data_IF_737482778493
#
_entry.id   IF_737482778493
#
_cell.length_a   1.000
_cell.length_b   1.000
_cell.length_c   1.000
_cell.angle_alpha   90.00
_cell.angle_beta   90.00
_cell.angle_gamma   90.00
#
_symmetry.space_group_name_H-M   'P 1'
#
loop_
_entity.id
_entity.type
_entity.pdbx_description
1 polymer ?
#
# COMPACT_ATOMS: atom_id res chain seq x y z
N UNK A 1 -8.16 -14.27 -35.75
CA UNK A 1 -7.44 -13.46 -35.29
C UNK A 1 -7.11 -13.68 -34.14
N UNK A 2 -5.15 -13.64 -34.10
CA UNK A 2 -4.82 -13.47 -32.96
C UNK A 2 -4.10 -12.12 -32.41
N UNK A 3 -4.81 -11.44 -31.84
CA UNK A 3 -4.01 -10.01 -31.09
C UNK A 3 -4.53 -9.74 -29.90
N UNK A 4 -4.60 -10.42 -29.08
CA UNK A 4 -4.86 -9.87 -27.13
C UNK A 4 -4.26 -10.63 -26.58
N UNK A 5 -3.36 -11.25 -26.73
CA UNK A 5 -2.63 -12.45 -25.74
C UNK A 5 -1.13 -11.76 -25.61
N UNK A 6 -0.69 -11.03 -26.73
CA UNK A 6 0.62 -10.43 -26.75
C UNK A 6 0.63 -9.60 -25.93
N UNK A 7 -0.78 -8.82 -25.67
CA UNK A 7 -0.19 -7.00 -25.32
C UNK A 7 -0.82 -6.95 -23.08
N UNK A 8 -0.95 -8.32 -23.18
CA UNK A 8 -0.94 -8.93 -21.39
C UNK A 8 0.08 -9.25 -21.14
N UNK A 9 0.66 -9.95 -22.00
CA UNK A 9 2.51 -10.75 -21.61
C UNK A 9 3.38 -9.73 -21.59
N UNK A 10 3.23 -8.64 -22.10
CA UNK A 10 4.50 -7.51 -22.81
C UNK A 10 3.89 -6.82 -21.07
N UNK A 11 2.83 -6.90 -20.26
CA UNK A 11 2.40 -5.72 -19.38
C UNK A 11 3.08 -6.39 -17.67
N UNK A 12 2.96 -7.45 -18.33
CA UNK A 12 3.70 -7.96 -16.89
C UNK A 12 4.81 -7.93 -16.51
N UNK A 13 5.80 -7.97 -17.51
CA UNK A 13 7.16 -7.90 -17.73
C UNK A 13 7.57 -6.58 -16.80
N UNK A 14 7.20 -5.27 -16.97
CA UNK A 14 7.71 -4.34 -16.11
C UNK A 14 7.33 -4.09 -14.41
N UNK A 15 6.30 -5.41 -14.11
CA UNK A 15 6.10 -5.43 -12.64
C UNK A 15 7.70 -6.05 -11.73
N UNK A 16 8.36 -5.07 -11.05
CA UNK A 16 9.57 -5.77 -10.64
C UNK A 16 9.82 -6.71 -10.03
N UNK A 17 8.28 -6.84 -9.03
CA UNK A 17 7.93 -7.98 -8.25
C UNK A 17 7.83 -9.19 -9.35
N UNK A 18 7.29 -9.86 -10.11
CA UNK A 18 7.73 -10.78 -11.07
C UNK A 18 8.38 -11.50 -11.19
N UNK A 19 9.77 -10.36 -10.88
CA UNK A 19 11.20 -11.11 -11.99
C UNK A 19 11.61 -12.15 -10.72
N UNK A 20 12.14 -13.16 -11.63
CA UNK A 20 12.37 -14.68 -10.90
C UNK A 20 13.64 -14.17 -9.63
N UNK A 21 14.04 -13.11 -9.10
CA UNK A 21 15.11 -13.16 -8.25
C UNK A 21 14.25 -12.71 -6.87
N UNK A 22 13.00 -11.36 -7.38
CA UNK A 22 11.80 -11.25 -6.48
C UNK A 22 10.70 -12.52 -5.62
N UNK A 23 10.44 -13.15 -6.59
CA UNK A 23 9.49 -13.80 -6.15
C UNK A 23 9.50 -15.29 -5.17
N UNK A 24 10.84 -15.47 -4.62
CA UNK A 24 11.31 -16.43 -3.75
C UNK A 24 10.82 -15.48 -1.96
N UNK A 25 10.62 -13.99 -2.31
CA UNK A 25 10.37 -12.95 -1.41
C UNK A 25 9.39 -12.88 -1.40
N UNK A 26 8.36 -13.17 -2.00
CA UNK A 26 6.76 -13.14 -2.44
C UNK A 26 6.11 -14.09 -1.77
N UNK A 27 6.68 -15.46 -1.69
CA UNK A 27 6.09 -16.70 -0.84
C UNK A 27 5.87 -16.46 0.55
N UNK A 28 4.35 -16.88 0.96
CA UNK A 28 4.11 -16.52 2.15
C UNK A 28 4.81 -18.11 2.59
N UNK A 29 4.88 -18.17 3.87
CA UNK A 29 6.15 -19.23 4.98
C UNK A 29 5.23 -19.79 4.92
N UNK A 30 5.50 -21.00 4.28
CA UNK A 30 4.99 -22.46 4.20
C UNK A 30 4.90 -22.92 5.62
N UNK A 31 2.96 -22.71 5.86
CA UNK A 31 3.21 -23.86 7.16
C UNK A 31 3.63 -24.98 7.41
N UNK A 32 3.96 -25.66 8.56
CA UNK A 32 4.28 -26.65 8.70
C UNK A 32 3.18 -27.81 8.50
N UNK A 33 3.66 -29.21 7.80
CA UNK A 33 3.39 -30.08 7.33
C UNK A 33 2.42 -30.88 8.82
N UNK A 34 0.95 -30.71 8.44
CA UNK A 34 -0.01 -32.18 9.41
C UNK A 34 0.64 -32.81 9.17
N UNK A 35 0.68 -34.50 9.71
CA UNK A 35 1.04 -35.59 9.66
C UNK A 35 -0.22 -36.35 9.13
N UNK A 36 -0.63 -36.50 7.93
CA UNK A 36 -2.12 -37.36 7.79
C UNK A 36 -2.11 -38.68 8.68
N UNK A 37 -2.91 -38.63 9.31
CA UNK A 37 -3.72 -40.02 9.88
C UNK A 37 -4.22 -41.01 9.06
N UNK A 38 -3.79 -42.42 9.02
CA UNK A 38 -4.96 -43.17 7.85
C UNK A 38 -5.76 -43.53 8.78
N UNK A 39 -6.38 -43.47 7.33
CA UNK A 39 -8.09 -43.82 7.64
C UNK A 39 -8.56 -45.30 7.01
N UNK A 40 -8.21 -46.70 7.14
CA UNK A 40 -8.82 -48.15 7.01
C UNK A 40 -9.95 -47.87 5.98
N UNK A 41 -10.03 -48.89 4.59
CA UNK A 41 -11.03 -49.50 4.56
C UNK A 41 -10.89 -50.68 3.82
N UNK A 42 -11.09 -51.97 4.08
CA UNK A 42 -10.82 -53.44 3.44
C UNK A 42 -12.20 -53.84 3.13
N UNK A 43 -12.26 -54.47 1.87
CA UNK A 43 -12.99 -55.50 1.60
C UNK A 43 -13.04 -55.55 -0.16
N UNK A 44 -12.41 -56.77 -0.13
CA UNK A 44 -13.27 -58.19 -1.30
C UNK A 44 -13.31 -57.86 -2.61
N UNK A 45 -12.62 -59.18 -3.61
CA UNK A 45 -13.35 -59.86 -5.16
C UNK A 45 -13.37 -58.96 -6.10
N UNK A 46 -12.99 -59.73 -7.06
CA UNK A 46 -12.31 -60.83 -7.27
C UNK A 46 -12.10 -60.81 -9.04
N UNK A 47 -10.89 -61.27 -9.67
CA UNK A 47 -10.97 -62.33 -11.09
C UNK A 47 -11.06 -61.32 -12.28
N UNK A 48 -9.90 -61.54 -12.94
CA UNK A 48 -9.21 -62.04 -14.34
C UNK A 48 -9.52 -61.47 -15.50
N UNK A 49 -8.17 -61.95 -16.51
CA UNK A 49 -8.04 -61.06 -17.41
C UNK A 49 -8.38 -60.49 -19.07
N UNK A 50 -7.81 -59.46 -19.85
CA UNK A 50 -7.69 -59.37 -20.69
C UNK A 50 -6.59 -58.66 -20.94
N UNK A 51 -5.66 -58.93 -22.47
CA UNK A 51 -4.57 -58.43 -22.91
C UNK A 51 -4.91 -57.82 -23.99
N UNK A 52 -4.31 -57.12 -25.53
CA UNK A 52 -3.00 -56.44 -25.58
C UNK A 52 -3.41 -55.29 -26.13
N UNK A 53 -2.13 -54.21 -26.20
CA UNK A 53 -1.84 -53.40 -27.15
C UNK A 53 -0.76 -52.19 -26.82
N UNK A 54 -0.17 -52.47 -27.62
CA UNK A 54 0.81 -51.35 -28.01
C UNK A 54 0.90 -50.04 -27.53
N UNK A 55 2.25 -49.13 -27.19
CA UNK A 55 2.56 -47.76 -27.20
C UNK A 55 3.28 -47.35 -26.33
N UNK A 56 4.67 -47.80 -26.86
CA UNK A 56 5.74 -46.75 -26.20
C UNK A 56 5.50 -45.81 -26.09
N UNK A 57 5.49 -44.42 -25.48
CA UNK A 57 6.06 -43.19 -25.30
C UNK A 57 5.73 -42.93 -24.59
N UNK A 58 6.57 -43.12 -23.22
CA UNK A 58 7.04 -42.22 -22.48
C UNK A 58 7.44 -40.40 -23.04
N UNK A 59 6.81 -39.98 -23.18
CA UNK A 59 6.71 -38.17 -23.09
C UNK A 59 7.56 -37.49 -22.24
N UNK A 60 8.59 -37.97 -22.00
CA UNK A 60 9.41 -37.02 -20.90
C UNK A 60 9.32 -35.61 -22.15
N UNK A 61 8.05 -34.93 -21.15
CA UNK A 61 7.97 -33.59 -21.71
C UNK A 61 9.44 -32.53 -21.47
N UNK A 62 10.57 -32.82 -21.43
CA UNK A 62 11.66 -31.85 -21.33
C UNK A 62 11.17 -30.71 -21.31
N UNK A 63 10.77 -29.86 -20.08
CA UNK A 63 10.24 -28.32 -20.00
C UNK A 63 11.15 -27.77 -20.80
N UNK A 64 11.41 -27.18 -21.93
CA UNK A 64 12.08 -25.91 -22.63
C UNK A 64 11.93 -24.75 -21.69
N UNK A 65 12.49 -24.86 -20.90
CA UNK A 65 13.09 -23.03 -19.79
C UNK A 65 13.20 -22.44 -21.51
N UNK A 66 12.77 -21.40 -21.86
CA UNK A 66 13.04 -20.47 -22.61
C UNK A 66 14.51 -19.91 -22.16
N UNK A 67 15.38 -20.32 -23.23
CA UNK A 67 16.95 -19.77 -23.50
C UNK A 67 16.74 -19.11 -23.72
N UNK A 68 16.54 -17.80 -23.19
CA UNK A 68 16.31 -16.01 -23.67
C UNK A 68 17.05 -15.22 -22.37
N UNK A 69 18.19 -15.99 -21.37
CA UNK A 69 18.91 -15.27 -20.57
C UNK A 69 20.24 -15.60 -20.74
N UNK A 70 20.91 -15.59 -21.96
CA UNK A 70 22.52 -15.07 -21.90
C UNK A 70 22.88 -13.81 -21.18
N UNK A 71 22.63 -13.90 -20.10
CA UNK A 71 23.64 -13.45 -19.03
C UNK A 71 24.43 -11.92 -19.96
N UNK A 72 23.56 -10.90 -19.92
CA UNK A 72 24.46 -9.66 -19.85
C UNK A 72 24.78 -9.55 -18.50
N UNK A 73 26.09 -10.17 -18.30
CA UNK A 73 26.78 -9.84 -16.93
C UNK A 73 27.63 -8.38 -16.70
N UNK A 74 26.85 -7.24 -17.29
CA UNK A 74 27.30 -6.39 -16.42
C UNK A 74 25.93 -5.20 -16.06
N UNK A 75 25.32 -6.08 -14.99
CA UNK A 75 24.72 -5.29 -13.79
C UNK A 75 25.41 -3.88 -13.78
N UNK A 76 24.89 -2.83 -13.92
CA UNK A 76 25.52 -1.40 -13.25
C UNK A 76 25.83 -1.90 -11.64
N UNK A 77 26.95 -1.29 -11.31
CA UNK A 77 26.88 -1.04 -9.64
C UNK A 77 25.52 -0.51 -9.30
N UNK A 78 25.06 0.68 -10.09
CA UNK A 78 23.77 1.26 -9.87
C UNK A 78 22.76 0.66 -9.73
N UNK A 79 22.65 -0.62 -10.80
CA UNK A 79 21.58 -1.84 -10.72
C UNK A 79 21.40 -2.48 -9.92
N UNK A 80 22.46 -2.71 -9.57
CA UNK A 80 22.76 -4.26 -8.39
C UNK A 80 22.53 -3.31 -7.11
N UNK A 81 23.21 -1.97 -6.26
CA UNK A 81 22.75 -1.28 -5.64
C UNK A 81 21.07 -1.02 -5.28
N UNK A 82 20.49 -0.50 -6.48
CA UNK A 82 18.39 -0.13 -6.47
C UNK A 82 18.39 -1.68 -6.10
N UNK A 83 18.79 -2.65 -6.92
CA UNK A 83 17.83 -3.88 -6.43
C UNK A 83 18.30 -4.40 -4.95
N UNK A 84 19.40 -4.51 -4.73
CA UNK A 84 19.53 -4.78 -3.21
C UNK A 84 18.98 -3.95 -2.28
N UNK A 85 18.65 -2.47 -2.28
CA UNK A 85 17.57 -1.64 -1.07
C UNK A 85 16.04 -1.97 -2.02
N UNK A 86 15.76 -2.04 -3.02
CA UNK A 86 14.44 -2.75 -3.08
C UNK A 86 14.23 -4.07 -1.95
N UNK A 87 15.34 -5.11 -2.17
CA UNK A 87 15.00 -6.64 -1.72
C UNK A 87 15.17 -6.08 -0.05
N UNK A 88 15.92 -4.92 0.13
CA UNK A 88 15.91 -4.25 1.50
C UNK A 88 14.59 -4.53 2.01
N UNK A 89 13.85 -3.63 1.68
CA UNK A 89 12.53 -2.37 1.79
C UNK A 89 11.83 -3.94 1.72
N UNK A 90 11.11 -4.22 0.64
CA UNK A 90 10.80 -5.80 1.11
C UNK A 90 10.81 -6.80 2.04
N UNK A 91 11.99 -6.98 2.20
CA UNK A 91 12.57 -8.22 3.56
C UNK A 91 11.89 -7.17 5.12
N UNK A 92 12.41 -5.76 5.15
CA UNK A 92 12.10 -5.61 6.35
C UNK A 92 10.78 -4.55 6.27
N UNK A 93 10.03 -5.05 5.02
CA UNK A 93 8.31 -4.33 4.96
C UNK A 93 7.36 -5.90 5.79
N UNK A 94 8.26 -6.85 5.29
CA UNK A 94 7.25 -7.89 5.69
C UNK A 94 7.93 -8.33 7.28
N UNK A 95 9.03 -8.21 7.74
CA UNK A 95 9.31 -8.47 9.28
C UNK A 95 8.39 -7.51 9.89
N UNK A 96 8.44 -6.23 9.46
CA UNK A 96 7.36 -5.43 10.43
C UNK A 96 6.01 -5.57 9.98
N UNK A 97 5.67 -6.28 9.21
CA UNK A 97 3.98 -6.74 8.92
C UNK A 97 3.56 -7.79 9.74
N UNK A 98 3.95 -7.37 11.78
CA UNK A 98 3.98 -8.57 12.64
C UNK A 98 2.22 -8.40 12.72
N UNK A 99 1.01 -7.45 12.05
CA UNK A 99 0.00 -7.58 12.31
C UNK A 99 -0.92 -8.26 10.93
N UNK A 100 -0.38 -8.27 9.68
CA UNK A 100 -0.71 -8.86 8.69
C UNK A 100 -1.38 -10.13 8.28
N UNK A 101 -1.31 -10.95 9.27
CA UNK A 101 -1.85 -12.50 9.36
C UNK A 101 -2.83 -12.32 10.68
N UNK A 102 -3.19 -13.76 10.83
CA UNK A 102 -3.86 -14.09 11.87
C UNK A 102 -3.03 -15.25 12.59
N UNK A 103 -1.68 -15.25 12.17
CA UNK A 103 -0.76 -16.23 12.83
C UNK A 103 0.22 -15.38 13.28
N UNK A 104 0.40 -14.01 13.18
CA UNK A 104 1.01 -12.85 12.72
C UNK A 104 1.42 -12.87 15.12
N UNK A 105 2.44 -12.59 15.31
CA UNK A 105 2.59 -12.32 16.58
C UNK A 105 2.05 -11.36 17.23
N UNK A 106 1.82 -10.17 16.60
CA UNK A 106 0.91 -9.52 17.01
C UNK A 106 -0.32 -8.57 16.80
N UNK A 107 -1.22 -10.69 16.36
CA UNK A 107 -2.41 -10.39 15.64
C UNK A 107 -3.82 -9.84 16.83
N UNK A 108 -3.63 -9.98 18.13
CA UNK A 108 -4.48 -9.06 19.35
C UNK A 108 -4.14 -7.41 19.08
N UNK A 109 -3.16 -6.75 18.95
CA UNK A 109 -3.02 -5.63 18.78
C UNK A 109 -3.43 -4.67 17.17
N UNK A 110 -3.98 -5.89 16.57
CA UNK A 110 -3.96 -5.63 15.09
C UNK A 110 -5.60 -4.60 14.75
N UNK A 111 -6.62 -4.97 15.52
CA UNK A 111 -7.49 -3.77 16.18
C UNK A 111 -7.45 -2.42 16.36
N UNK A 112 -6.29 -2.33 17.03
CA UNK A 112 -5.78 -0.98 17.77
C UNK A 112 -5.12 -0.65 16.41
N UNK A 113 -4.01 -1.20 15.43
CA UNK A 113 -3.57 -0.32 14.33
C UNK A 113 -4.13 -0.31 13.58
N UNK A 114 -5.52 -0.94 13.66
CA UNK A 114 -6.28 -0.46 12.72
C UNK A 114 -7.02 0.86 12.92
N UNK A 115 -7.32 1.11 14.36
CA UNK A 115 -7.79 2.24 14.82
C UNK A 115 -7.18 3.39 14.35
N UNK A 116 -5.63 3.31 15.03
CA UNK A 116 -4.35 4.23 14.62
C UNK A 116 -4.68 4.52 12.95
N UNK A 117 -4.59 3.29 12.11
CA UNK A 117 -4.79 3.71 10.88
C UNK A 117 -5.88 4.60 10.59
N UNK A 118 -7.24 4.40 10.87
CA UNK A 118 -8.54 5.03 10.94
C UNK A 118 -8.26 6.76 11.43
N UNK A 119 -7.85 7.11 12.32
CA UNK A 119 -7.51 8.51 12.66
C UNK A 119 -6.80 9.41 10.86
N UNK A 120 -6.03 8.86 9.95
CA UNK A 120 -5.28 9.04 9.06
C UNK A 120 -5.96 9.03 7.82
N UNK A 121 -7.41 9.02 8.02
CA UNK A 121 -8.12 8.21 6.84
C UNK A 121 -8.44 9.94 5.93
N UNK A 122 -9.23 9.76 5.63
CA UNK A 122 -9.36 11.14 4.21
C UNK A 122 -10.92 11.54 4.99
N UNK A 123 -11.82 10.66 5.07
CA UNK A 123 -13.21 11.12 4.93
C UNK A 123 -13.43 11.46 6.37
N UNK A 124 -13.29 11.43 8.07
CA UNK A 124 -12.98 12.25 8.88
C UNK A 124 -12.46 13.43 9.04
N UNK A 125 -11.15 13.82 7.92
CA UNK A 125 -10.61 15.08 8.40
C UNK A 125 -11.34 15.77 7.19
N UNK A 126 -11.81 15.56 5.93
CA UNK A 126 -12.67 15.81 5.37
C UNK A 126 -14.49 16.52 6.05
N UNK A 127 -15.43 15.60 6.35
CA UNK A 127 -16.38 15.50 7.60
C UNK A 127 -16.19 16.85 8.57
N UNK A 128 -15.24 16.80 9.09
CA UNK A 128 -14.50 17.48 10.43
C UNK A 128 -14.33 18.88 10.11
N UNK A 129 -13.29 19.09 8.69
CA UNK A 129 -13.33 19.97 8.27
C UNK A 129 -14.79 20.85 7.74
N UNK A 130 -15.14 20.32 6.85
CA UNK A 130 -16.58 21.07 6.32
C UNK A 130 -17.37 21.01 8.08
N UNK A 131 -17.05 20.45 8.78
CA UNK A 131 -18.25 20.86 9.90
C UNK A 131 -17.88 21.92 10.67
N UNK A 132 -16.90 22.16 10.87
CA UNK A 132 -15.78 23.08 11.18
C UNK A 132 -16.32 24.40 10.75
N UNK A 133 -15.97 24.23 9.47
CA UNK A 133 -16.21 25.76 8.50
C UNK A 133 -17.59 25.98 8.54
N UNK A 134 -18.82 25.59 8.79
CA UNK A 134 -20.40 25.60 8.54
C UNK A 134 -20.56 26.08 9.80
N UNK A 135 -18.87 25.53 11.04
CA UNK A 135 -20.04 26.19 12.83
C UNK A 135 -19.05 27.49 12.62
N UNK A 136 -17.92 27.96 11.82
CA UNK A 136 -17.46 29.06 12.18
C UNK A 136 -17.59 30.10 11.64
N UNK A 137 -17.97 31.56 13.17
CA UNK A 137 -17.98 32.45 12.24
C UNK A 137 -16.86 33.43 11.85
N UNK A 138 -15.71 33.05 12.49
CA UNK A 138 -14.45 33.89 12.77
C UNK A 138 -14.06 34.01 10.97
N UNK A 139 -13.43 35.03 11.01
CA UNK A 139 -12.83 35.23 9.30
C UNK A 139 -11.60 34.44 9.94
N UNK A 140 -10.86 34.31 10.58
CA UNK A 140 -9.31 33.96 10.44
C UNK A 140 -9.56 31.98 10.92
N UNK A 141 -10.89 31.30 11.20
CA UNK A 141 -10.86 30.45 11.58
C UNK A 141 -11.94 30.17 10.31
N UNK A 142 -12.35 30.20 9.58
CA UNK A 142 -12.69 30.39 8.09
C UNK A 142 -11.72 30.25 7.25
N UNK A 143 -10.59 30.91 6.93
CA UNK A 143 -9.55 31.09 6.28
C UNK A 143 -8.61 29.94 6.39
N UNK A 144 -8.20 29.36 7.65
CA UNK A 144 -7.44 28.37 8.01
C UNK A 144 -7.64 26.69 7.91
N UNK A 145 -9.79 26.82 7.74
CA UNK A 145 -10.72 25.97 7.44
C UNK A 145 -10.48 25.64 6.28
N UNK A 146 -10.48 26.52 5.24
CA UNK A 146 -10.41 26.64 3.79
C UNK A 146 -9.26 26.23 3.40
N UNK A 147 -8.26 26.77 3.55
CA UNK A 147 -6.83 26.04 3.27
C UNK A 147 -6.52 24.57 3.89
N UNK A 148 -7.01 24.28 4.75
CA UNK A 148 -7.00 23.10 5.14
C UNK A 148 -7.82 21.96 4.28
N UNK A 149 -9.06 22.32 3.96
CA UNK A 149 -9.80 21.82 3.00
C UNK A 149 -8.81 21.37 1.67
N UNK A 150 -8.79 22.57 1.28
CA UNK A 150 -8.07 22.74 0.00
C UNK A 150 -6.56 21.76 -0.07
N UNK A 151 -6.24 21.51 1.20
CA UNK A 151 -4.47 20.73 1.27
C UNK A 151 -5.30 19.29 1.40
N UNK A 152 -6.57 18.96 1.89
CA UNK A 152 -7.04 17.49 2.29
C UNK A 152 -7.18 16.97 0.51
N UNK A 153 -8.11 18.05 -0.26
CA UNK A 153 -8.33 17.90 -1.56
C UNK A 153 -7.37 17.79 -2.40
N UNK A 154 -6.00 18.50 -2.61
CA UNK A 154 -5.17 18.82 -3.09
C UNK A 154 -4.32 16.88 -2.58
N UNK A 155 -4.46 16.32 -1.57
CA UNK A 155 -3.09 15.19 -0.94
C UNK A 155 -4.45 14.43 -1.77
N UNK A 156 -5.64 14.19 -1.73
CA UNK A 156 -6.37 12.80 -1.86
C UNK A 156 -6.28 12.95 -3.62
N UNK A 157 -6.43 13.91 -4.30
CA UNK A 157 -5.91 13.84 -5.24
C UNK A 157 -4.55 13.77 -5.59
N UNK A 158 -4.02 14.23 -5.78
CA UNK A 158 -2.15 13.89 -5.55
C UNK A 158 -1.90 12.40 -5.23
N UNK A 159 -2.41 11.57 -4.37
CA UNK A 159 -2.24 10.38 -4.19
C UNK A 159 -2.97 9.20 -4.80
N UNK A 160 -4.38 9.63 -4.97
CA UNK A 160 -5.22 8.91 -6.34
C UNK A 160 -4.34 9.13 -7.52
N UNK A 161 -3.85 9.87 -7.73
CA UNK A 161 -3.41 10.02 -9.27
C UNK A 161 -2.11 9.42 -9.15
N UNK A 162 -1.46 9.67 -8.07
CA UNK A 162 0.01 8.59 -7.98
C UNK A 162 -0.53 7.06 -8.16
N UNK A 163 -1.46 6.72 -6.86
CA UNK A 163 -1.32 5.35 -7.17
C UNK A 163 -2.57 4.69 -8.39
N UNK A 164 -3.04 5.61 -9.24
CA UNK A 164 -3.04 5.05 -11.00
C UNK A 164 -2.29 4.90 -11.57
N UNK A 165 -1.38 6.08 -11.34
CA UNK A 165 0.16 5.97 -12.05
C UNK A 165 0.93 4.79 -11.87
N UNK A 166 1.29 4.51 -11.02
CA UNK A 166 1.83 3.41 -10.40
C UNK A 166 1.77 1.98 -10.12
N UNK A 167 0.72 1.85 -9.83
CA UNK A 167 0.10 0.79 -9.32
C UNK A 167 1.09 -0.67 -8.92
N UNK A 168 1.67 0.03 -7.73
CA UNK A 168 2.44 -0.54 -7.21
C UNK A 168 2.01 -1.75 -6.17
N UNK A 169 1.98 -3.13 -6.07
CA UNK A 169 1.15 -3.60 -5.25
C UNK A 169 2.09 -4.02 -3.79
N UNK A 170 1.07 -4.31 -3.03
CA UNK A 170 1.70 -3.91 -1.37
C UNK A 170 2.54 -5.26 -0.84
N UNK A 171 3.29 -4.91 0.08
CA UNK A 171 3.99 -6.59 0.64
C UNK A 171 2.88 -7.84 0.55
N UNK A 172 1.86 -7.77 0.92
CA UNK A 172 1.33 -8.81 1.42
C UNK A 172 -0.19 -8.75 0.55
N UNK A 173 -0.72 -9.77 -0.26
CA UNK A 173 -2.07 -9.83 -0.51
C UNK A 173 -3.25 -9.89 0.13
N UNK A 174 -3.28 -8.99 0.34
CA UNK A 174 -5.14 -8.59 1.38
C UNK A 174 -6.00 -8.26 0.31
N UNK A 175 -7.23 -8.66 0.87
CA UNK A 175 -8.44 -8.39 0.29
C UNK A 175 -8.39 -6.84 0.66
N UNK A 176 -8.93 -6.06 -0.68
CA UNK A 176 -9.32 -4.56 -0.12
C UNK A 176 -11.02 -5.21 1.09
N UNK A 177 -11.03 -4.22 1.58
CA UNK A 177 -11.93 -4.10 2.35
C UNK A 177 -13.05 -2.68 1.70
N UNK A 178 -14.28 -2.97 1.78
CA UNK A 178 -15.25 -1.54 1.30
C UNK A 178 -14.81 -0.26 1.38
N UNK A 179 -14.17 -0.05 2.84
CA UNK A 179 -13.69 1.70 2.81
C UNK A 179 -12.25 1.57 2.07
N UNK A 180 -11.40 0.80 1.79
CA UNK A 180 -10.42 0.75 0.80
C UNK A 180 -10.42 1.11 -0.51
N UNK A 181 -11.51 0.56 -1.04
CA UNK A 181 -12.23 0.85 -2.05
C UNK A 181 -13.23 2.15 -2.44
N UNK A 182 -13.87 2.63 -1.32
CA UNK A 182 -14.56 4.04 -0.89
C UNK A 182 -13.10 5.23 -1.15
N UNK A 183 -11.80 4.82 -0.69
CA UNK A 183 -10.85 5.56 -0.20
C UNK A 183 -9.70 5.31 -1.75
N UNK A 184 -10.16 4.74 -2.29
CA UNK A 184 -9.17 4.37 -3.56
C UNK A 184 -7.66 3.83 -3.27
N UNK A 185 -7.97 3.57 -2.03
CA UNK A 185 -6.64 3.26 -1.48
C UNK A 185 -6.16 1.39 -1.96
N UNK A 186 -6.11 1.49 -2.76
CA UNK A 186 -5.98 -0.25 -3.53
C UNK A 186 -4.64 -0.13 -3.87
N UNK A 187 -3.99 0.39 -4.58
CA UNK A 187 -2.54 0.85 -4.78
C UNK A 187 -1.67 1.06 -3.24
N UNK A 188 -0.17 0.53 -3.39
CA UNK A 188 0.38 0.78 -2.06
C UNK A 188 1.30 2.32 -2.45
N UNK A 189 1.67 2.75 -3.62
CA UNK A 189 2.54 3.57 -3.58
C UNK A 189 1.77 5.20 -3.88
N UNK A 190 2.03 5.85 -3.56
CA UNK A 190 2.64 6.22 -2.34
C UNK A 190 1.48 5.81 -1.04
N UNK A 191 1.88 6.02 0.16
CA UNK A 191 1.45 5.98 1.50
C UNK A 191 0.45 6.85 1.44
N UNK A 192 -0.73 6.83 1.27
CA UNK A 192 -1.93 7.87 1.32
C UNK A 192 -2.15 8.42 2.74
N UNK A 193 -2.57 7.53 4.17
CA UNK A 193 -2.33 7.69 5.38
C UNK A 193 -1.18 8.71 5.60
N UNK A 194 -0.04 8.10 5.16
CA UNK A 194 1.36 8.91 5.81
C UNK A 194 1.16 10.07 4.93
N UNK A 195 1.15 10.42 3.88
CA UNK A 195 1.19 11.86 3.09
C UNK A 195 0.19 13.35 4.13
N UNK A 196 -0.86 11.91 4.30
CA UNK A 196 -1.97 13.19 4.80
C UNK A 196 -1.30 13.42 6.34
N UNK A 197 -1.41 12.52 7.08
CA UNK A 197 -1.00 13.05 8.28
C UNK A 197 0.36 13.70 8.46
N UNK A 198 1.24 13.80 7.85
CA UNK A 198 2.91 14.59 7.51
C UNK A 198 2.05 15.82 7.00
N UNK A 199 0.94 15.92 6.18
CA UNK A 199 0.66 17.19 5.93
C UNK A 199 -0.09 17.72 6.75
N UNK A 200 -1.60 17.06 7.16
CA UNK A 200 -2.13 17.88 8.45
C UNK A 200 -1.43 17.90 9.91
N UNK A 201 -0.44 17.41 9.99
CA UNK A 201 0.90 17.36 10.95
C UNK A 201 1.48 18.98 10.67
N UNK A 202 1.81 18.84 9.70
CA UNK A 202 2.58 20.34 9.59
C UNK A 202 2.28 21.30 9.14
N UNK A 203 0.64 21.24 9.02
CA UNK A 203 -0.37 22.28 8.49
C UNK A 203 -0.57 22.88 10.32
N UNK A 204 -1.04 22.55 11.09
CA UNK A 204 -1.16 22.27 12.76
C UNK A 204 0.14 23.31 13.30
N UNK A 205 1.05 22.56 13.39
CA UNK A 205 2.39 22.97 13.60
C UNK A 205 3.11 24.20 12.75
N UNK A 206 2.19 24.64 11.41
CA UNK A 206 2.77 25.70 11.45
C UNK A 206 1.78 27.30 11.44
N UNK A 207 0.32 26.79 11.20
CA UNK A 207 -0.73 27.86 11.66
C UNK A 207 -1.25 27.71 13.07
N UNK A 208 -1.21 27.03 13.88
CA UNK A 208 -1.73 26.78 14.89
C UNK A 208 -0.58 26.99 16.31
N UNK A 209 -0.90 27.88 17.31
CA UNK A 209 -0.21 28.23 18.70
C UNK A 209 -0.67 26.99 18.96
N UNK A 210 0.39 25.96 19.02
CA UNK A 210 0.87 24.26 20.07
C UNK A 210 1.45 24.41 20.52
N UNK A 211 1.27 24.18 22.15
CA UNK A 211 1.76 24.37 23.55
C UNK A 211 3.33 22.99 22.72
N UNK A 212 4.60 23.15 23.24
CA UNK A 212 5.31 21.80 22.70
C UNK A 212 5.12 20.11 22.96
N UNK A 213 4.50 19.96 24.14
CA UNK A 213 4.17 18.68 23.80
C UNK A 213 3.15 18.39 23.18
N UNK A 214 2.00 19.00 22.64
CA UNK A 214 1.07 18.92 21.72
C UNK A 214 1.63 19.12 20.42
N UNK A 215 2.99 19.66 19.85
CA UNK A 215 3.52 19.62 18.58
C UNK A 215 4.58 18.43 18.62
N UNK A 216 4.91 17.50 19.74
CA UNK A 216 5.70 15.98 19.60
C UNK A 216 4.50 15.06 19.37
N UNK A 217 3.17 14.95 20.15
CA UNK A 217 2.63 14.68 19.81
C UNK A 217 1.84 13.96 18.49
N UNK A 218 1.83 15.59 17.90
CA UNK A 218 1.67 15.61 16.51
C UNK A 218 2.08 14.45 15.96
N UNK A 219 4.05 14.81 15.62
CA UNK A 219 4.34 14.14 14.78
C UNK A 219 4.73 12.82 15.25
N UNK A 220 4.82 12.42 16.87
CA UNK A 220 4.64 10.80 16.95
C UNK A 220 3.22 10.03 16.63
N UNK A 221 2.14 11.54 16.50
CA UNK A 221 0.67 10.82 15.53
C UNK A 221 1.11 9.97 13.98
N UNK A 222 1.94 11.55 13.64
CA UNK A 222 1.97 11.07 11.76
C UNK A 222 2.89 10.12 11.95
N UNK A 223 4.14 9.78 12.47
CA UNK A 223 4.87 8.34 12.80
C UNK A 223 3.95 7.28 12.60
N UNK A 224 2.97 6.76 13.45
CA UNK A 224 2.32 6.04 13.82
C UNK A 224 1.48 5.63 13.22
N UNK A 225 1.03 6.49 12.53
CA UNK A 225 0.17 6.30 11.81
C UNK A 225 0.75 5.51 10.18
N UNK A 226 1.68 6.31 10.04
CA UNK A 226 2.36 5.35 8.87
C UNK A 226 3.40 4.24 9.43
N UNK A 227 3.51 3.82 10.45
CA UNK A 227 3.90 2.87 10.99
C UNK A 227 2.62 1.71 11.21
N UNK A 228 1.53 2.26 11.30
CA UNK A 228 0.32 1.46 11.21
C UNK A 228 0.13 0.65 9.95
N UNK A 229 0.26 1.58 8.73
CA UNK A 229 0.38 1.12 7.50
C UNK A 229 1.22 -0.41 6.88
N UNK A 230 2.75 -0.18 7.66
CA UNK A 230 3.32 -1.11 7.49
C UNK A 230 2.77 -2.66 8.23
N UNK A 231 2.79 -2.36 9.55
CA UNK A 231 2.57 -2.89 10.60
C UNK A 231 1.29 -3.50 9.70
N UNK A 232 0.39 -3.39 9.22
CA UNK A 232 -0.92 -4.87 8.38
C UNK A 232 -0.36 -4.73 7.64
N UNK A 233 0.79 -4.69 6.58
CA UNK A 233 0.88 -5.31 5.72
C UNK A 233 0.70 -4.50 4.79
N UNK A 234 -0.06 -3.58 4.59
CA UNK A 234 -0.89 -2.37 3.52
C UNK A 234 0.71 -1.87 2.32
N UNK A 235 1.58 -1.37 2.90
CA UNK A 235 2.11 -0.33 1.76
C UNK A 235 3.94 -1.26 2.58
N UNK A 236 4.75 -0.83 1.50
CA UNK A 236 6.19 -1.18 2.10
C UNK A 236 6.84 0.46 2.60
N UNK A 237 7.93 -0.25 3.68
CA UNK A 237 8.53 1.26 4.20
C UNK A 237 8.85 2.41 2.92
N UNK A 238 9.55 2.07 1.75
CA UNK A 238 9.55 3.23 0.76
C UNK A 238 8.32 3.81 0.43
N UNK A 239 7.35 3.54 0.21
CA UNK A 239 5.90 4.00 0.28
C UNK A 239 5.12 4.84 1.25
N UNK A 240 5.96 4.38 3.07
CA UNK A 240 5.74 5.41 3.58
C UNK A 240 6.34 6.54 3.62
N UNK A 241 7.69 6.04 3.71
CA UNK A 241 8.68 7.33 3.77
C UNK A 241 8.22 8.24 2.54
N UNK A 242 7.92 8.20 1.46
CA UNK A 242 7.20 8.95 -0.21
C UNK A 242 6.11 9.31 0.45
N UNK A 243 5.14 8.63 1.08
CA UNK A 243 4.14 9.35 1.85
C UNK A 243 4.59 10.81 2.35
N UNK A 244 5.28 10.53 3.46
CA UNK A 244 5.68 11.39 4.42
C UNK A 244 6.34 13.10 3.25
N UNK A 245 7.33 12.43 2.43
CA UNK A 245 7.64 13.23 1.92
C UNK A 245 6.77 13.87 0.94
N UNK A 246 6.20 13.67 0.21
CA UNK A 246 4.55 14.13 -0.77
C UNK A 246 3.56 15.20 0.35
N UNK A 247 3.25 14.54 1.43
CA UNK A 247 2.73 15.43 2.65
C UNK A 247 3.33 16.43 2.75
N UNK A 248 4.58 16.59 3.13
CA UNK A 248 5.80 17.59 3.52
C UNK A 248 5.24 18.66 1.95
N UNK A 249 5.62 18.25 0.58
CA UNK A 249 5.86 19.28 -0.30
C UNK A 249 4.10 20.33 -0.59
N UNK A 250 3.27 18.82 -0.27
CA UNK A 250 1.50 19.66 -0.61
C UNK A 250 1.76 20.33 0.54
N UNK A 251 1.82 20.92 1.88
CA UNK A 251 2.03 21.21 3.10
C UNK A 251 2.79 22.84 2.14
N UNK A 252 4.11 22.53 1.82
CA UNK A 252 4.74 23.77 1.32
C UNK A 252 3.83 24.17 -0.34
N UNK A 253 3.35 23.82 -1.28
CA UNK A 253 2.52 24.27 -1.83
C UNK A 253 1.09 24.96 -1.47
N UNK A 254 0.52 24.23 -0.56
CA UNK A 254 -0.70 25.04 -0.22
C UNK A 254 -0.03 26.72 0.64
N UNK A 255 0.98 26.80 1.07
CA UNK A 255 1.34 27.60 1.64
C UNK A 255 1.69 28.58 1.01
N UNK A 256 2.27 28.30 -0.34
CA UNK A 256 2.72 28.86 -1.67
C UNK A 256 0.80 29.54 -2.27
N UNK A 257 0.22 28.65 -2.24
CA UNK A 257 -1.32 29.08 -2.94
C UNK A 257 -2.02 29.31 -1.91
N UNK A 258 -1.86 30.05 -0.87
CA UNK A 258 -1.94 30.32 0.46
C UNK A 258 -3.94 31.39 -0.02
N UNK A 259 -4.62 30.96 0.06
CA UNK A 259 -6.28 31.66 0.04
C UNK A 259 -5.96 32.61 1.00
N UNK A 260 -6.46 34.11 0.79
CA UNK A 260 -6.59 35.63 1.35
C UNK A 260 -8.09 35.18 2.34
N UNK A 261 -8.29 35.78 3.62
CA UNK A 261 -9.67 35.54 4.11
C UNK A 261 -10.54 36.49 3.40
N UNK A 262 -9.98 37.49 2.15
CA UNK A 262 -11.18 37.86 1.18
C UNK A 262 -11.63 36.77 -0.21
N UNK A 263 -10.58 36.38 -0.02
CA UNK A 263 -10.86 35.25 -1.29
C UNK A 263 -12.11 33.83 -0.56
N UNK A 264 -11.23 33.61 0.78
CA UNK A 264 -12.15 32.79 1.32
C UNK A 264 -13.97 32.96 1.37
N UNK A 265 -13.91 34.29 2.05
CA UNK A 265 -15.34 34.56 1.70
C UNK A 265 -16.25 34.76 0.73
N UNK A 266 -15.35 35.39 -0.43
CA UNK A 266 -16.20 35.13 -1.71
C UNK A 266 -16.75 34.16 -2.21
N UNK A 267 -15.89 32.86 -1.30
CA UNK A 267 -15.92 31.13 -1.95
C UNK A 267 -17.31 31.04 -1.11
N UNK A 268 -17.38 31.28 -0.12
CA UNK A 268 -18.55 30.99 1.41
C UNK A 268 -19.88 31.54 0.51
N UNK A 269 -19.43 32.73 0.13
CA UNK A 269 -20.75 33.86 0.13
C UNK A 269 -21.36 33.19 -1.56
N UNK A 270 -20.46 32.49 -2.27
CA UNK A 270 -21.36 32.05 -3.48
C UNK A 270 -22.00 30.89 -3.78
N UNK A 271 -21.87 30.34 -2.26
CA UNK A 271 -23.05 28.91 -1.23
C UNK A 271 -23.81 29.33 -0.59
#
# INVERSE_FOLDING_TARGET
MPGAQSRARARDRNNVLNRAEFLSLNQPPKGAPEPRSAGRKASGASAQPSCPGDGARERRQSQQLPEEDCMQLNPSFKGIAFNSLLAIDICMSKRLGVCAGRAASWASARSMVKLIGITGHGIPWIGGTILCLVKSSTLAGQEVLMNLLLALLLDIMTVAGMQKLIKRRGPFETSPSPLDYLTMDIYAFPAGHASRAAMVSKFFLSHLVLAVPLRVLLVLWALCVGLSRVMIGRHHITDVLSGFIIGYFQFRLVELVWMSSNTCQMLISAW
#
